data_IF_548964537784
#
_entry.id   IF_548964537784
#
_cell.length_a   1.000
_cell.length_b   1.000
_cell.length_c   1.000
_cell.angle_alpha   90.00
_cell.angle_beta   90.00
_cell.angle_gamma   90.00
#
_symmetry.space_group_name_H-M   'P 1'
#
loop_
_entity.id
_entity.type
_entity.pdbx_description
1 polymer ?
#
# COMPACT_ATOMS: atom_id res chain seq x y z
N UNK A 1 -4.28 0.79 -24.24
CA UNK A 1 -5.47 0.07 -23.93
C UNK A 1 -5.11 0.32 -22.03
N UNK A 2 -4.83 -0.42 -21.13
CA UNK A 2 -4.83 -0.16 -19.91
C UNK A 2 -4.98 1.28 -18.36
N UNK A 3 -4.47 2.09 -19.33
CA UNK A 3 -4.59 3.52 -18.73
C UNK A 3 -5.37 3.80 -19.47
N UNK A 4 -5.99 4.67 -20.67
CA UNK A 4 -6.78 4.70 -20.90
C UNK A 4 -8.33 4.53 -20.58
N UNK A 5 -8.32 2.95 -20.34
CA UNK A 5 -9.50 2.37 -19.48
C UNK A 5 -9.80 3.40 -18.24
N UNK A 6 -8.70 2.98 -17.44
CA UNK A 6 -8.67 3.54 -16.50
C UNK A 6 -9.35 5.34 -15.60
N UNK A 7 -8.67 5.86 -16.96
CA UNK A 7 -8.65 7.60 -16.96
C UNK A 7 -10.66 7.71 -17.51
N UNK A 8 -11.22 6.40 -18.09
CA UNK A 8 -12.46 7.06 -18.70
C UNK A 8 -13.58 6.41 -17.33
N UNK A 9 -12.86 5.58 -17.09
CA UNK A 9 -13.37 4.68 -15.54
C UNK A 9 -13.69 6.27 -14.67
N UNK A 10 -12.68 6.87 -14.08
CA UNK A 10 -12.14 8.03 -13.19
C UNK A 10 -13.19 9.48 -14.05
N UNK A 11 -12.78 9.48 -15.26
CA UNK A 11 -13.88 10.64 -15.33
C UNK A 11 -15.14 10.90 -15.55
N UNK A 12 -16.08 9.64 -15.75
CA UNK A 12 -17.25 8.96 -15.30
C UNK A 12 -17.69 9.47 -14.21
N UNK A 13 -16.60 8.73 -13.31
CA UNK A 13 -16.67 9.45 -11.79
C UNK A 13 -17.11 10.59 -11.38
N UNK A 14 -16.15 11.16 -11.46
CA UNK A 14 -15.74 12.83 -11.69
C UNK A 14 -16.75 13.67 -11.77
N UNK A 15 -17.33 13.04 -13.13
CA UNK A 15 -18.66 14.00 -13.92
C UNK A 15 -19.73 13.92 -12.90
N UNK A 16 -19.82 12.33 -12.19
CA UNK A 16 -21.14 11.72 -11.71
C UNK A 16 -21.38 12.21 -10.58
N UNK A 17 -19.89 12.47 -9.30
CA UNK A 17 -19.99 12.93 -7.91
C UNK A 17 -19.24 13.98 -7.80
N UNK A 18 -18.69 14.21 -8.65
CA UNK A 18 -17.71 15.40 -8.15
C UNK A 18 -18.14 16.29 -7.63
N UNK A 19 -19.64 17.45 -7.70
CA UNK A 19 -20.42 18.06 -7.08
C UNK A 19 -20.05 17.79 -5.83
N UNK A 20 -19.86 16.67 -4.96
CA UNK A 20 -20.14 16.19 -3.36
C UNK A 20 -18.85 15.62 -3.24
N UNK A 21 -18.22 14.88 -4.09
CA UNK A 21 -17.11 14.25 -3.49
C UNK A 21 -16.03 14.88 -3.90
N UNK A 22 -15.33 15.29 -2.47
CA UNK A 22 -13.66 16.77 -2.68
C UNK A 22 -12.71 15.86 -2.21
N UNK A 23 -12.76 14.12 -1.94
CA UNK A 23 -11.31 13.79 -1.80
C UNK A 23 -11.34 12.48 -2.64
N UNK A 24 -10.39 12.37 -3.68
CA UNK A 24 -10.05 11.26 -4.49
C UNK A 24 -8.85 10.80 -4.20
N UNK A 25 -9.14 9.11 -3.74
CA UNK A 25 -7.84 8.16 -4.02
C UNK A 25 -8.08 7.56 -5.14
N UNK A 26 -6.87 7.53 -6.22
CA UNK A 26 -7.52 6.74 -7.27
C UNK A 26 -6.92 4.77 -7.40
N UNK A 27 -6.00 4.84 -6.01
CA UNK A 27 -5.75 3.39 -6.39
C UNK A 27 -4.92 3.43 -4.83
N UNK A 28 -5.68 2.02 -3.82
CA UNK A 28 -5.12 1.75 -2.55
C UNK A 28 -4.10 1.04 -2.88
N UNK A 29 -2.78 0.88 -1.71
CA UNK A 29 -1.90 -0.15 -2.08
C UNK A 29 -1.32 -0.23 -3.00
N UNK A 30 -0.79 -0.04 -4.28
CA UNK A 30 -0.59 -0.78 -5.63
C UNK A 30 0.71 -1.26 -5.16
N UNK A 31 1.54 -1.50 -4.50
CA UNK A 31 2.55 -2.15 -3.80
C UNK A 31 2.14 -3.56 -3.28
N UNK A 32 0.98 -4.11 -2.42
CA UNK A 32 0.81 -4.78 -2.60
C UNK A 32 -0.31 -5.53 -3.12
N UNK A 33 -0.73 -5.29 -4.51
CA UNK A 33 -1.26 -5.58 -5.43
C UNK A 33 -0.04 -6.23 -6.39
N UNK A 34 0.88 -5.59 -6.73
CA UNK A 34 2.18 -5.83 -7.18
C UNK A 34 2.54 -7.17 -6.64
N UNK A 35 3.36 -7.15 -5.26
CA UNK A 35 3.58 -8.42 -4.43
C UNK A 35 3.33 -9.60 -4.51
N UNK A 36 1.90 -8.81 -4.04
CA UNK A 36 0.95 -10.35 -3.40
C UNK A 36 0.31 -11.59 -4.81
N UNK A 37 0.04 -10.11 -5.99
CA UNK A 37 -0.72 -10.52 -7.36
C UNK A 37 0.12 -11.09 -8.41
N UNK A 38 1.28 -10.62 -8.54
CA UNK A 38 2.64 -10.74 -9.53
C UNK A 38 4.20 -11.30 -9.11
N UNK A 39 4.02 -11.40 -8.26
CA UNK A 39 5.31 -12.08 -7.21
C UNK A 39 4.92 -12.92 -6.38
N UNK A 40 4.29 -13.04 -5.37
CA UNK A 40 3.75 -14.41 -4.57
C UNK A 40 2.53 -15.24 -5.23
N UNK A 41 2.26 -14.84 -6.09
CA UNK A 41 1.18 -15.76 -7.02
C UNK A 41 -0.12 -15.64 -6.30
N UNK A 42 -0.52 -14.64 -5.40
CA UNK A 42 -1.89 -14.87 -4.61
C UNK A 42 -2.54 -14.27 -5.48
N UNK A 43 -3.94 -14.66 -5.72
CA UNK A 43 -5.41 -14.08 -6.23
C UNK A 43 -5.33 -12.97 -6.22
N UNK A 44 -6.45 -12.22 -7.07
CA UNK A 44 -6.78 -12.76 -8.60
C UNK A 44 -5.93 -13.04 -9.30
N UNK A 45 -4.97 -12.58 -9.51
CA UNK A 45 -4.27 -12.66 -10.50
C UNK A 45 -3.50 -13.58 -10.52
N UNK A 46 -2.52 -14.14 -9.54
CA UNK A 46 -2.08 -15.37 -9.29
C UNK A 46 -0.77 -15.69 -10.50
N UNK A 47 -0.10 -14.62 -10.41
CA UNK A 47 1.10 -14.58 -11.48
C UNK A 47 2.55 -15.15 -10.20
N UNK A 48 3.53 -15.77 -11.04
CA UNK A 48 4.85 -15.59 -10.19
C UNK A 48 5.42 -16.50 -11.07
N UNK A 49 6.99 -16.62 -10.34
CA UNK A 49 7.64 -17.60 -11.33
C UNK A 49 7.34 -19.30 -10.84
N UNK A 50 7.30 -19.39 -10.23
CA UNK A 50 6.97 -20.82 -9.60
C UNK A 50 5.38 -21.38 -10.23
N UNK A 51 6.18 -22.31 -10.68
CA UNK A 51 5.15 -22.81 -11.55
C UNK A 51 4.01 -24.37 -11.02
N UNK A 52 4.92 -24.44 -9.78
CA UNK A 52 3.89 -25.24 -8.54
C UNK A 52 2.52 -24.40 -8.10
N UNK A 53 3.05 -23.16 -8.27
CA UNK A 53 2.09 -22.27 -7.18
C UNK A 53 1.00 -21.58 -8.80
N UNK A 54 1.84 -20.86 -10.08
CA UNK A 54 1.27 -20.15 -10.94
C UNK A 54 1.32 -20.65 -12.36
N UNK A 55 0.13 -20.79 -12.87
CA UNK A 55 0.27 -21.06 -14.42
C UNK A 55 1.22 -20.40 -15.34
N UNK A 56 1.46 -18.81 -15.10
CA UNK A 56 1.98 -18.48 -15.88
C UNK A 56 2.84 -16.84 -15.08
N UNK A 57 3.31 -15.93 -15.54
CA UNK A 57 4.13 -15.23 -15.17
C UNK A 57 5.47 -14.89 -14.56
N UNK A 58 6.15 -13.86 -14.14
CA UNK A 58 7.55 -13.67 -13.74
C UNK A 58 7.65 -12.50 -12.67
N UNK A 59 8.05 -13.09 -12.00
CA UNK A 59 8.53 -12.38 -10.05
C UNK A 59 9.40 -11.55 -10.49
N UNK A 60 10.37 -11.75 -11.35
CA UNK A 60 11.34 -10.48 -11.25
C UNK A 60 11.21 -9.44 -12.47
N UNK A 61 9.96 -9.35 -13.39
CA UNK A 61 9.95 -8.72 -14.23
C UNK A 61 8.41 -7.63 -14.14
N UNK A 62 7.24 -8.95 -14.07
CA UNK A 62 6.03 -8.27 -13.90
C UNK A 62 6.10 -7.32 -13.12
N UNK A 63 6.13 -7.62 -11.64
CA UNK A 63 5.88 -6.66 -10.66
C UNK A 63 6.15 -5.31 -10.97
N UNK A 64 7.32 -4.65 -11.42
CA UNK A 64 8.24 -3.49 -11.61
C UNK A 64 7.26 -2.92 -12.79
N UNK A 65 6.41 -3.65 -13.72
CA UNK A 65 5.68 -3.50 -15.32
C UNK A 65 4.24 -2.98 -14.66
N UNK A 66 4.01 -4.16 -13.59
CA UNK A 66 2.66 -3.30 -12.76
C UNK A 66 2.88 -2.09 -12.31
N UNK A 67 3.67 -2.10 -11.46
CA UNK A 67 3.61 -0.79 -10.59
C UNK A 67 4.22 0.34 -11.77
N UNK A 68 4.54 0.88 -12.91
CA UNK A 68 4.35 1.35 -13.74
C UNK A 68 3.38 1.66 -14.34
N UNK A 69 2.54 1.07 -14.64
CA UNK A 69 1.44 0.99 -15.36
C UNK A 69 0.56 1.68 -14.32
N UNK A 70 0.45 1.34 -12.67
CA UNK A 70 -0.14 2.08 -11.92
C UNK A 70 0.38 3.66 -11.56
N UNK A 71 1.32 3.51 -11.60
CA UNK A 71 1.82 5.05 -11.26
C UNK A 71 1.44 6.22 -12.96
N UNK A 72 1.09 5.29 -14.03
CA UNK A 72 0.88 5.91 -15.13
C UNK A 72 -0.88 6.25 -15.19
N UNK A 73 -1.58 5.37 -14.62
CA UNK A 73 -2.54 5.32 -14.42
C UNK A 73 -3.05 6.33 -13.45
N UNK A 74 -2.36 6.38 -12.06
CA UNK A 74 -3.03 7.63 -11.04
C UNK A 74 -2.56 8.87 -11.33
N UNK A 75 -1.29 8.90 -12.50
CA UNK A 75 -0.81 9.95 -12.68
C UNK A 75 -1.80 10.98 -14.06
N UNK A 76 -2.54 10.27 -14.95
CA UNK A 76 -3.15 10.14 -15.89
C UNK A 76 -4.50 10.76 -15.33
N UNK A 77 -5.24 9.96 -14.54
CA UNK A 77 -6.34 9.90 -13.96
C UNK A 77 -6.28 11.63 -12.86
N UNK A 78 -5.13 11.92 -11.97
CA UNK A 78 -4.94 12.76 -11.44
C UNK A 78 -5.01 14.13 -12.68
N UNK A 79 -3.94 13.77 -13.26
CA UNK A 79 -3.92 15.49 -14.48
C UNK A 79 -5.27 15.81 -15.28
N UNK A 80 -6.27 14.33 -15.69
CA UNK A 80 -7.47 14.75 -16.12
C UNK A 80 -8.25 15.57 -14.75
N UNK A 81 -8.34 14.66 -13.88
CA UNK A 81 -9.21 15.47 -12.55
C UNK A 81 -8.99 17.21 -12.51
N UNK A 82 -7.44 17.35 -12.16
CA UNK A 82 -6.73 18.93 -11.48
C UNK A 82 -6.90 19.59 -13.02
N UNK A 83 -7.22 19.11 -14.39
CA UNK A 83 -7.05 20.05 -15.44
C UNK A 83 -8.42 20.56 -15.82
N UNK A 84 -9.54 19.65 -15.60
CA UNK A 84 -10.71 19.56 -15.84
C UNK A 84 -11.93 19.25 -15.17
N UNK A 85 -11.16 18.98 -13.95
CA UNK A 85 -12.45 18.93 -12.51
C UNK A 85 -12.49 19.71 -11.81
N UNK A 86 -11.11 19.88 -11.02
CA UNK A 86 -10.66 20.55 -9.68
C UNK A 86 -11.06 21.89 -10.41
N UNK A 87 -10.78 23.01 -10.93
CA UNK A 87 -10.90 24.33 -10.36
C UNK A 87 -12.81 25.03 -10.88
N UNK A 88 -13.44 23.70 -11.19
CA UNK A 88 -14.90 23.81 -10.95
C UNK A 88 -15.27 22.94 -9.62
N UNK A 89 -15.02 21.97 -8.99
CA UNK A 89 -15.71 21.02 -7.94
C UNK A 89 -14.61 21.36 -7.01
N UNK A 90 -13.41 21.80 -6.64
CA UNK A 90 -12.65 22.60 -5.74
C UNK A 90 -12.25 21.13 -4.69
N UNK A 91 -12.03 19.70 -5.46
CA UNK A 91 -11.79 18.92 -4.86
C UNK A 91 -10.15 18.74 -4.62
N UNK A 92 -9.50 17.64 -4.17
CA UNK A 92 -8.50 17.14 -3.96
C UNK A 92 -8.41 15.55 -4.14
N UNK A 93 -7.03 15.34 -5.07
CA UNK A 93 -6.66 13.75 -5.91
C UNK A 93 -5.67 13.46 -5.27
N UNK A 94 -5.38 11.95 -4.83
CA UNK A 94 -4.02 11.50 -4.39
C UNK A 94 -4.09 10.20 -4.36
N UNK A 95 -2.68 9.05 -3.46
CA UNK A 95 -2.83 8.06 -3.76
C UNK A 95 -2.92 7.47 -2.65
N UNK A 96 -3.20 6.20 -2.17
CA UNK A 96 -3.23 5.70 -0.66
C UNK A 96 -2.13 4.82 -1.02
N UNK A 97 -0.95 4.42 -0.39
CA UNK A 97 0.23 3.72 -0.22
C UNK A 97 0.64 2.81 1.11
N UNK A 98 0.75 1.75 1.06
CA UNK A 98 1.13 0.79 1.87
C UNK A 98 2.43 1.35 2.50
N UNK A 99 2.41 1.87 3.85
CA UNK A 99 3.49 2.56 4.44
C UNK A 99 4.23 1.83 5.74
N UNK A 100 4.86 0.70 5.57
CA UNK A 100 5.68 -0.21 6.58
C UNK A 100 6.63 0.53 6.97
N UNK A 101 7.03 0.16 8.28
CA UNK A 101 8.35 0.68 9.10
C UNK A 101 9.16 0.19 9.13
N UNK A 102 10.35 0.51 8.82
CA UNK A 102 11.69 -0.46 8.96
C UNK A 102 12.71 0.12 9.86
N UNK A 103 12.47 -0.81 11.17
CA UNK A 103 13.89 -0.47 12.62
C UNK A 103 14.85 -1.43 12.09
N UNK A 104 16.29 -1.25 12.20
CA UNK A 104 17.84 -1.74 12.12
C UNK A 104 17.03 -3.09 12.75
N UNK A 105 17.27 -4.21 12.71
CA UNK A 105 18.18 -5.08 13.12
C UNK A 105 18.66 -5.46 14.35
N UNK A 106 19.77 -4.49 14.35
CA UNK A 106 20.78 -3.69 15.62
C UNK A 106 21.67 -2.59 14.61
N UNK A 107 22.19 -2.07 15.88
CA UNK A 107 23.53 -0.75 15.51
C UNK A 107 24.05 -1.37 14.73
N UNK A 108 24.45 -2.24 13.69
CA UNK A 108 25.29 -2.69 12.79
C UNK A 108 24.86 -1.50 11.66
N UNK A 109 26.13 -0.70 10.93
CA UNK A 109 25.67 0.06 9.36
C UNK A 109 25.15 -0.63 8.49
N UNK A 110 25.67 -2.13 8.34
CA UNK A 110 24.48 -3.07 7.53
C UNK A 110 22.68 -2.99 8.08
N UNK A 111 22.35 -3.10 8.94
CA UNK A 111 21.44 -3.49 9.63
C UNK A 111 20.48 -2.05 9.17
N UNK A 112 21.22 -0.95 9.31
CA UNK A 112 20.79 0.34 9.47
C UNK A 112 20.64 0.28 7.83
N UNK A 113 21.15 0.54 6.81
CA UNK A 113 21.44 0.54 5.45
C UNK A 113 20.31 -0.29 4.96
N UNK A 114 20.27 -1.80 5.69
CA UNK A 114 18.96 -2.26 5.12
C UNK A 114 17.65 -1.53 5.54
N UNK A 115 17.46 -1.00 6.84
CA UNK A 115 16.65 -0.59 7.08
C UNK A 115 15.72 0.55 6.02
N UNK A 116 16.65 1.27 5.62
CA UNK A 116 16.63 2.71 4.87
C UNK A 116 16.22 1.53 3.78
N UNK A 117 17.22 0.54 2.85
CA UNK A 117 16.53 0.23 1.42
C UNK A 117 15.50 -0.15 1.58
N UNK A 118 14.92 -0.81 2.83
CA UNK A 118 13.70 -1.41 3.21
C UNK A 118 12.18 -0.44 2.53
N UNK A 119 12.36 0.70 3.46
CA UNK A 119 11.43 2.12 3.35
C UNK A 119 11.40 2.31 2.03
N UNK A 120 12.84 2.95 1.20
CA UNK A 120 12.71 2.68 -0.32
C UNK A 120 12.15 1.79 -1.13
N UNK A 121 12.37 0.66 -0.78
CA UNK A 121 11.22 -0.39 -1.82
C UNK A 121 10.23 -0.23 -1.32
N UNK A 122 10.03 0.48 -0.07
CA UNK A 122 8.33 0.81 0.45
C UNK A 122 7.36 0.96 -0.39
N UNK A 123 8.01 2.32 0.26
CA UNK A 123 7.47 3.91 -0.48
C UNK A 123 7.81 4.25 -2.08
N UNK A 124 9.10 4.29 -1.80
CA UNK A 124 10.05 5.21 -2.35
C UNK A 124 10.32 4.14 -4.22
N UNK A 125 9.66 3.27 -4.32
CA UNK A 125 9.71 2.77 -5.81
C UNK A 125 9.70 3.15 -6.79
N UNK A 126 10.53 3.25 -7.87
CA UNK A 126 10.55 3.92 -8.91
C UNK A 126 10.93 2.96 -9.97
N UNK A 127 10.22 2.03 -11.06
CA UNK A 127 10.68 2.05 -12.22
C UNK A 127 10.83 2.65 -13.18
N UNK A 128 12.10 2.64 -14.43
CA UNK A 128 12.17 3.48 -15.28
C UNK A 128 11.47 4.10 -16.15
N UNK A 129 11.27 5.56 -15.63
CA UNK A 129 10.32 6.40 -16.49
C UNK A 129 11.06 7.54 -17.49
N UNK A 130 10.45 7.49 -18.61
CA UNK A 130 10.65 8.48 -20.04
C UNK A 130 10.73 9.68 -19.05
N UNK A 131 11.18 11.01 -19.72
CA UNK A 131 11.04 12.70 -19.33
C UNK A 131 9.61 12.68 -19.37
N UNK A 132 8.89 12.42 -20.50
CA UNK A 132 7.30 12.64 -20.66
C UNK A 132 6.46 11.82 -19.35
N UNK A 133 6.61 10.82 -18.96
CA UNK A 133 6.41 10.47 -17.75
C UNK A 133 6.91 10.73 -16.76
N UNK A 134 7.93 11.06 -16.20
CA UNK A 134 8.52 11.86 -14.62
C UNK A 134 7.72 12.76 -15.07
N UNK A 135 7.60 13.87 -15.91
CA UNK A 135 6.84 15.25 -15.43
C UNK A 135 5.25 15.02 -15.33
N UNK A 136 5.07 13.60 -16.18
CA UNK A 136 3.32 13.43 -15.96
C UNK A 136 2.95 12.52 -14.12
N UNK A 137 4.25 12.17 -13.95
CA UNK A 137 3.88 11.56 -12.19
C UNK A 137 4.38 12.68 -11.19
N UNK A 138 4.95 13.58 -11.65
CA UNK A 138 5.72 14.69 -11.01
C UNK A 138 4.67 15.41 -10.42
N UNK A 139 4.40 15.73 -9.65
CA UNK A 139 3.07 16.62 -9.05
C UNK A 139 1.65 16.01 -8.97
N UNK A 140 1.37 14.91 -9.27
CA UNK A 140 -0.06 14.29 -9.87
C UNK A 140 -0.42 13.87 -8.27
N UNK A 141 -0.18 14.25 -6.88
CA UNK A 141 -0.47 14.46 -5.77
C UNK A 141 -0.78 15.53 -5.08
N UNK A 142 -2.15 15.65 -4.51
CA UNK A 142 -2.36 16.67 -3.42
C UNK A 142 -2.03 16.32 -2.03
N UNK A 143 -2.61 15.26 -1.81
CA UNK A 143 -2.08 14.09 -0.74
C UNK A 143 -1.68 12.94 -0.90
N UNK A 144 -1.47 12.40 0.03
CA UNK A 144 -1.27 11.25 0.33
C UNK A 144 -1.71 10.55 1.27
N UNK A 145 -2.27 9.15 1.00
CA UNK A 145 -2.72 8.20 2.24
C UNK A 145 -1.93 7.15 2.37
N UNK A 146 -1.82 7.34 4.04
CA UNK A 146 -0.42 6.21 4.36
C UNK A 146 -1.21 5.20 5.04
N UNK A 147 -1.56 3.88 4.19
CA UNK A 147 -2.02 2.75 5.20
C UNK A 147 -1.17 1.98 6.19
N UNK A 148 -1.28 2.51 7.38
CA UNK A 148 -0.22 1.84 8.63
C UNK A 148 -0.81 0.69 9.15
N UNK A 149 0.02 -0.30 9.18
CA UNK A 149 -0.62 -1.22 10.32
C UNK A 149 0.70 -1.90 11.60
N UNK A 150 1.96 -1.83 10.90
CA UNK A 150 3.03 -2.31 12.03
C UNK A 150 4.67 -1.92 11.13
N UNK A 151 5.47 -2.04 12.26
CA UNK A 151 6.47 -1.65 12.29
C UNK A 151 7.10 -3.38 11.66
N UNK A 152 8.25 -3.44 10.99
CA UNK A 152 9.26 -4.71 11.12
C UNK A 152 10.71 -4.12 11.69
N UNK A 153 11.05 -5.41 12.11
CA UNK A 153 12.70 -5.76 12.00
C UNK A 153 13.49 -6.04 10.86
N UNK A 154 14.42 -4.85 10.29
CA UNK A 154 15.67 -5.16 9.13
C UNK A 154 16.64 -5.61 9.35
N UNK A 155 17.11 -6.95 9.26
CA UNK A 155 18.29 -7.27 8.82
C UNK A 155 18.77 -8.09 7.75
N UNK A 156 19.99 -6.93 7.57
CA UNK A 156 20.62 -7.37 6.48
C UNK A 156 21.49 -8.30 5.53
N UNK A 157 20.74 -8.80 4.97
CA UNK A 157 21.38 -10.13 4.18
C UNK A 157 22.45 -9.87 2.82
N UNK A 158 23.42 -10.75 2.90
CA UNK A 158 24.65 -10.61 1.78
C UNK A 158 24.20 -10.38 0.13
N UNK A 159 24.75 -9.28 -0.55
CA UNK A 159 24.39 -8.97 -1.79
C UNK A 159 25.64 -9.98 -2.89
N UNK A 160 24.43 -10.87 -3.87
CA UNK A 160 25.28 -11.53 -4.49
C UNK A 160 24.84 -11.05 -5.94
N UNK A 161 25.95 -9.97 -6.57
CA UNK A 161 25.93 -9.38 -7.34
C UNK A 161 26.11 -9.94 -8.71
N UNK A 162 26.58 -11.70 -8.80
CA UNK A 162 26.12 -12.00 -9.88
C UNK A 162 24.83 -13.20 -9.82
N UNK A 163 24.15 -13.20 -8.47
CA UNK A 163 22.64 -13.69 -9.16
C UNK A 163 21.89 -13.26 -9.57
N UNK A 164 20.84 -14.21 -10.51
CA UNK A 164 19.94 -13.46 -11.35
C UNK A 164 18.54 -13.28 -10.63
N UNK A 165 17.76 -12.13 -11.05
CA UNK A 165 17.24 -11.67 -10.45
C UNK A 165 15.72 -12.60 -10.17
N UNK A 166 15.37 -12.81 -8.86
CA UNK A 166 14.30 -13.95 -9.28
C UNK A 166 13.09 -13.66 -8.90
N UNK A 167 12.91 -12.42 -7.85
CA UNK A 167 11.71 -11.97 -7.23
C UNK A 167 11.78 -10.45 -6.70
N UNK A 168 10.92 -9.59 -7.02
CA UNK A 168 11.08 -8.39 -6.59
C UNK A 168 11.49 -8.22 -5.03
N UNK A 169 10.69 -8.48 -4.38
CA UNK A 169 10.55 -8.82 -3.04
C UNK A 169 11.75 -9.18 -2.30
N UNK A 170 12.23 -9.99 -3.17
CA UNK A 170 13.95 -10.43 -2.06
C UNK A 170 15.39 -9.12 -3.16
N UNK A 171 14.36 -8.35 -3.95
CA UNK A 171 15.26 -7.57 -4.59
C UNK A 171 15.96 -6.07 -2.91
N UNK A 172 15.14 -6.20 -2.20
CA UNK A 172 14.89 -5.54 -0.68
C UNK A 172 16.06 -6.04 0.14
N UNK A 173 16.74 -6.61 -0.20
CA UNK A 173 17.59 -7.36 0.69
C UNK A 173 17.26 -7.70 2.31
N UNK A 174 16.26 -7.94 2.81
CA UNK A 174 16.00 -8.01 4.33
C UNK A 174 14.91 -9.02 4.51
N UNK A 175 15.62 -9.74 5.69
CA UNK A 175 14.18 -10.53 6.12
C UNK A 175 13.37 -10.08 7.19
N UNK A 176 12.30 -10.09 7.33
CA UNK A 176 10.96 -9.60 8.01
C UNK A 176 10.57 -10.89 9.32
N UNK A 177 9.77 -10.00 10.34
CA UNK A 177 9.31 -10.96 10.75
C UNK A 177 8.29 -9.71 11.71
N UNK A 178 6.37 -10.82 11.83
CA UNK A 178 5.49 -9.82 12.30
C UNK A 178 4.64 -11.14 12.99
N UNK A 179 3.52 -10.50 13.94
CA UNK A 179 2.72 -11.16 14.97
C UNK A 179 1.22 -10.16 14.51
N UNK A 180 0.54 -11.52 13.99
CA UNK A 180 -1.29 -11.59 14.23
C UNK A 180 -2.02 -12.44 14.77
N UNK A 181 -3.26 -11.59 15.54
CA UNK A 181 -4.33 -12.78 15.96
C UNK A 181 -5.15 -12.95 15.28
N UNK A 182 -5.40 -14.50 15.88
CA UNK A 182 -6.57 -15.55 14.64
C UNK A 182 -8.07 -15.30 15.39
N UNK A 183 -9.11 -15.08 14.76
CA UNK A 183 -10.14 -15.38 15.21
C UNK A 183 -10.78 -16.53 15.74
N UNK A 184 -11.24 -16.60 17.13
CA UNK A 184 -11.59 -17.90 17.83
C UNK A 184 -13.59 -17.45 17.91
N UNK A 185 -14.37 -18.15 17.19
CA UNK A 185 -15.61 -18.22 17.21
C UNK A 185 -16.06 -18.68 18.30
N UNK A 186 -15.62 -19.37 19.18
CA UNK A 186 -16.06 -20.34 19.88
C UNK A 186 -16.52 -19.69 21.26
N UNK A 187 -15.75 -18.43 21.73
CA UNK A 187 -16.18 -17.56 22.77
C UNK A 187 -17.52 -16.87 22.80
N UNK A 188 -18.13 -16.64 23.91
CA UNK A 188 -19.24 -16.01 23.84
C UNK A 188 -19.17 -14.38 23.19
N UNK A 189 -19.89 -13.71 22.64
CA UNK A 189 -20.16 -12.42 21.97
C UNK A 189 -19.75 -11.41 22.87
N UNK A 190 -20.12 -11.26 24.06
CA UNK A 190 -19.45 -10.36 25.15
C UNK A 190 -17.90 -10.54 25.19
N UNK A 191 -17.41 -11.41 24.85
CA UNK A 191 -16.07 -11.92 25.37
C UNK A 191 -15.38 -11.02 24.00
N UNK A 192 -16.42 -11.36 22.58
CA UNK A 192 -15.48 -11.30 21.34
C UNK A 192 -15.68 -9.69 21.13
N UNK A 193 -16.71 -8.99 21.47
CA UNK A 193 -16.72 -7.56 21.69
C UNK A 193 -15.86 -6.75 22.60
N UNK A 194 -15.40 -7.53 23.48
CA UNK A 194 -14.81 -6.71 24.43
C UNK A 194 -13.00 -7.00 23.70
N UNK A 195 -12.97 -5.68 23.56
CA UNK A 195 -11.43 -5.83 22.74
C UNK A 195 -10.54 -4.67 22.89
N UNK A 196 -9.74 -4.78 23.77
CA UNK A 196 -9.25 -4.24 24.47
C UNK A 196 -7.61 -3.84 23.67
N UNK A 197 -7.23 -4.69 23.46
CA UNK A 197 -6.21 -4.68 22.47
C UNK A 197 -5.99 -4.08 21.13
N UNK A 198 -7.33 -3.52 20.65
CA UNK A 198 -7.71 -2.79 19.73
C UNK A 198 -7.76 -1.32 20.15
N UNK A 199 -8.31 -1.08 21.21
CA UNK A 199 -8.63 0.31 21.81
C UNK A 199 -6.58 0.84 21.95
N UNK A 200 -6.26 -0.15 22.35
CA UNK A 200 -4.72 0.41 22.86
C UNK A 200 -3.52 0.39 21.98
N UNK A 201 -4.20 -0.62 20.99
CA UNK A 201 -3.30 -0.32 19.70
C UNK A 201 -3.87 0.89 18.77
N UNK A 202 -5.19 1.20 18.88
CA UNK A 202 -5.82 2.60 18.18
C UNK A 202 -5.43 4.10 19.14
N UNK A 203 -5.23 3.91 20.26
CA UNK A 203 -4.45 5.08 21.16
C UNK A 203 -3.02 5.17 20.70
N UNK A 204 -2.51 4.21 21.00
CA UNK A 204 -0.71 4.21 20.80
C UNK A 204 -0.59 5.00 19.34
N UNK A 205 -1.18 4.43 18.54
CA UNK A 205 -1.37 5.08 16.75
C UNK A 205 -1.52 6.11 16.72
N UNK A 206 -2.44 6.96 17.48
CA UNK A 206 -3.39 8.34 17.67
C UNK A 206 -2.17 9.23 18.53
N UNK A 207 -1.50 8.12 19.68
CA UNK A 207 -0.26 9.46 19.98
C UNK A 207 0.66 9.67 19.30
N UNK A 208 0.92 8.41 18.58
CA UNK A 208 2.24 8.67 17.09
C UNK A 208 1.83 9.92 16.20
N UNK A 209 0.66 10.15 15.43
CA UNK A 209 0.44 10.71 14.69
C UNK A 209 0.38 12.37 15.26
N UNK A 210 -0.26 12.04 16.80
CA UNK A 210 -0.03 13.70 17.60
C UNK A 210 0.98 14.00 18.08
N UNK A 211 2.12 13.52 17.64
CA UNK A 211 3.73 13.64 18.32
C UNK A 211 4.21 13.75 16.73
N UNK A 212 4.02 12.84 15.69
CA UNK A 212 4.45 13.72 14.16
C UNK A 212 3.89 15.13 13.84
N UNK A 213 2.69 15.33 14.09
CA UNK A 213 1.54 16.56 14.45
C UNK A 213 2.92 17.91 14.34
N UNK A 214 2.75 17.47 16.02
CA UNK A 214 3.60 18.24 16.81
C UNK A 214 4.93 18.72 16.38
N UNK A 215 5.34 17.88 15.58
CA UNK A 215 6.76 18.19 15.07
C UNK A 215 7.22 18.75 13.31
N UNK A 216 5.41 19.11 13.26
CA UNK A 216 5.47 19.97 12.07
C UNK A 216 4.81 18.90 10.83
N UNK A 217 4.82 17.70 11.04
CA UNK A 217 3.95 16.24 9.49
C UNK A 217 2.68 17.30 9.57
N UNK A 218 2.14 17.59 8.48
CA UNK A 218 0.68 18.29 8.00
C UNK A 218 -0.01 16.67 7.61
N UNK A 219 -0.30 15.92 8.58
CA UNK A 219 -1.57 15.24 8.54
C UNK A 219 -3.11 15.85 9.38
N UNK A 220 -3.84 15.56 8.09
CA UNK A 220 -5.33 15.84 8.06
C UNK A 220 -6.43 15.40 8.44
N UNK A 221 -6.11 14.22 8.82
CA UNK A 221 -7.17 12.67 8.93
C UNK A 221 -6.73 11.22 9.47
N UNK A 222 -7.41 10.93 10.03
CA UNK A 222 -7.19 9.76 10.61
C UNK A 222 -8.27 8.64 10.00
N UNK A 223 -8.64 7.16 9.13
CA UNK A 223 -8.98 6.61 8.82
C UNK A 223 -8.99 5.01 9.75
N UNK A 224 -9.78 4.86 10.50
CA UNK A 224 -9.89 2.96 11.11
C UNK A 224 -10.29 2.04 10.05
N UNK A 225 -9.10 1.36 9.97
CA UNK A 225 -9.21 -0.33 8.95
C UNK A 225 -9.55 -1.32 10.47
N UNK A 226 -10.84 -1.60 10.17
CA UNK A 226 -12.36 -1.11 9.58
C UNK A 226 -13.54 -1.07 9.86
N UNK A 227 -14.46 -0.30 9.47
CA UNK A 227 -15.80 0.32 10.26
C UNK A 227 -16.50 -1.50 10.47
N UNK A 228 -16.44 -2.08 9.70
CA UNK A 228 -17.11 -3.61 10.13
C UNK A 228 -16.18 -4.53 9.56
N UNK A 229 -16.09 -5.72 10.34
CA UNK A 229 -15.71 -7.18 10.21
C UNK A 229 -16.07 -7.42 8.38
N UNK A 230 -15.10 -7.57 8.05
CA UNK A 230 -14.85 -7.82 6.43
C UNK A 230 -14.24 -9.38 5.98
N UNK A 231 -14.86 -9.63 4.65
CA UNK A 231 -13.61 -10.25 4.35
C UNK A 231 -12.44 -9.75 3.93
N UNK A 232 -11.01 -10.36 4.24
CA UNK A 232 -9.45 -10.05 4.41
C UNK A 232 -8.94 -10.66 3.47
N UNK A 233 -9.35 -10.82 1.90
CA UNK A 233 -8.46 -11.35 0.96
C UNK A 233 -8.81 -13.24 1.36
N UNK A 234 -7.29 -13.17 1.06
CA UNK A 234 -6.90 -14.57 0.91
C UNK A 234 -6.73 -15.44 2.48
N UNK A 235 -7.15 -14.47 3.52
CA UNK A 235 -7.64 -15.10 4.95
C UNK A 235 -9.17 -15.37 4.85
N UNK A 236 -9.85 -14.92 3.86
CA UNK A 236 -11.61 -14.85 4.01
C UNK A 236 -12.26 -14.14 5.24
N UNK A 237 -12.83 -14.34 6.45
CA UNK A 237 -13.28 -13.94 7.43
C UNK A 237 -12.70 -14.41 8.50
N UNK A 238 -11.35 -15.19 8.44
CA UNK A 238 -10.78 -15.55 9.34
C UNK A 238 -10.09 -14.80 10.33
N UNK A 239 -10.01 -13.62 9.57
CA UNK A 239 -9.33 -11.91 10.35
C UNK A 239 -10.99 -11.25 10.83
N UNK A 240 -10.78 -10.61 11.76
CA UNK A 240 -11.59 -9.52 12.56
C UNK A 240 -10.97 -7.92 12.25
N UNK A 241 -11.40 -7.09 11.34
CA UNK A 241 -10.28 -5.66 11.96
C UNK A 241 -11.58 -4.65 12.22
N UNK A 242 -13.08 -4.95 12.37
CA UNK A 242 -14.03 -4.24 12.08
C UNK A 242 -14.38 -3.69 13.71
N UNK A 243 -14.48 -2.33 13.97
CA UNK A 243 -15.16 -1.46 15.60
C UNK A 243 -15.98 -1.68 15.67
N UNK A 244 -16.72 -2.42 14.65
CA UNK A 244 -18.06 -3.09 14.79
C UNK A 244 -18.54 -4.39 14.41
N UNK A 245 -18.67 -5.47 15.53
CA UNK A 245 -18.76 -6.91 15.38
C UNK A 245 -20.45 -6.98 15.26
N UNK A 246 -20.48 -8.25 14.68
CA UNK A 246 -21.67 -8.58 14.10
C UNK A 246 -21.90 -9.99 14.97
#
# INVERSE_FOLDING_TARGET
>A
MYRDDFKDYAKILFRTFGDRVKNWVTINEPLITVKYGYDLGFPPSSRCSDRKTCKAGNSSTEPYIVAHNFLLAHATAASLYKRMFQPKQGGQIGVSVSAQYYEPYSKSPQDRAAAKRGLDFEIGWLPKFTSKEKKLVKGSVDFMGLNYYTAIFAKSIPVDFHALPVSSTADVFVNLTGLSQTRNDSLPLKVQLNDPSRIDYTVHHLYRIRKAIKNGVNVKGYFYWSLLDGFEWIAGYINRFGLLSH
#
